data_IF_273860813949
#
_entry.id   IF_273860813949
#
_cell.length_a   1.000
_cell.length_b   1.000
_cell.length_c   1.000
_cell.angle_alpha   90.00
_cell.angle_beta   90.00
_cell.angle_gamma   90.00
#
_symmetry.space_group_name_H-M   'P 1'
#
loop_
_entity.id
_entity.type
_entity.pdbx_description
1 polymer ?
#
# COMPACT_ATOMS: atom_id res chain seq x y z
N UNK A 1 19.00 6.02 7.18
CA UNK A 1 17.78 5.95 6.69
C UNK A 1 16.98 5.17 7.47
N UNK A 2 15.52 5.29 7.73
CA UNK A 2 14.85 4.85 8.58
C UNK A 2 14.16 3.82 8.47
N UNK A 3 14.11 2.09 8.74
CA UNK A 3 13.81 1.21 8.40
C UNK A 3 11.92 1.56 8.00
N UNK A 4 11.71 1.13 7.19
CA UNK A 4 9.89 1.23 6.88
C UNK A 4 9.61 0.42 8.04
N UNK A 5 8.26 0.90 8.38
CA UNK A 5 7.66 0.79 9.81
C UNK A 5 6.55 0.04 9.51
N UNK A 6 6.36 -1.16 10.36
CA UNK A 6 5.24 -1.67 10.73
C UNK A 6 4.86 -1.96 11.42
N UNK A 7 3.65 -1.53 12.09
CA UNK A 7 2.95 -1.35 13.27
C UNK A 7 1.88 -2.87 13.78
N UNK A 8 1.92 -3.10 14.61
CA UNK A 8 0.90 -4.21 15.28
C UNK A 8 0.71 -3.56 16.40
N UNK A 9 -0.51 -3.79 16.32
CA UNK A 9 -1.93 -3.08 17.72
C UNK A 9 -2.45 -4.59 17.88
N UNK A 10 -2.24 -5.03 19.33
CA UNK A 10 -3.04 -6.08 19.69
C UNK A 10 -4.01 -5.47 21.16
N UNK A 11 -5.17 -6.38 21.49
CA UNK A 11 -6.26 -5.59 22.63
C UNK A 11 -5.68 -6.21 23.31
N UNK A 12 -5.33 -7.51 23.87
CA UNK A 12 -4.93 -8.46 25.45
C UNK A 12 -3.59 -8.87 25.17
N UNK A 13 -2.94 -8.81 26.78
CA UNK A 13 -1.75 -9.66 26.73
C UNK A 13 -1.29 -10.79 26.23
N UNK A 14 -2.24 -11.77 26.53
CA UNK A 14 -1.78 -12.48 25.76
C UNK A 14 -1.58 -12.36 23.84
N UNK A 15 -2.24 -11.99 23.39
CA UNK A 15 -1.88 -11.61 21.96
C UNK A 15 -0.76 -10.90 21.81
N UNK A 16 -0.60 -9.80 22.32
CA UNK A 16 0.62 -9.14 22.43
C UNK A 16 2.05 -10.07 22.83
N UNK A 17 1.40 -10.76 24.01
CA UNK A 17 3.16 -11.89 23.88
C UNK A 17 3.35 -12.69 22.64
N UNK A 18 1.82 -13.17 22.25
CA UNK A 18 2.34 -14.12 20.95
C UNK A 18 2.87 -13.55 19.65
N UNK A 19 2.76 -12.56 19.43
CA UNK A 19 3.22 -11.32 18.74
C UNK A 19 4.62 -10.74 18.81
N UNK A 20 4.83 -10.71 19.99
CA UNK A 20 6.45 -10.62 20.52
C UNK A 20 7.42 -11.75 20.47
N UNK A 21 6.60 -12.67 20.64
CA UNK A 21 7.18 -14.06 20.35
C UNK A 21 8.38 -13.97 18.74
N UNK A 22 7.57 -13.36 17.81
CA UNK A 22 8.34 -13.01 16.45
C UNK A 22 9.30 -12.36 16.46
N UNK A 23 9.58 -11.54 17.36
CA UNK A 23 10.56 -10.44 17.45
C UNK A 23 12.08 -11.21 18.19
N UNK A 24 12.97 -10.36 17.14
CA UNK A 24 14.34 -10.60 17.38
C UNK A 24 15.34 -10.15 18.34
N UNK A 25 15.23 -9.17 18.75
CA UNK A 25 16.12 -8.42 20.01
C UNK A 25 14.80 -7.20 20.17
N UNK A 26 13.88 -7.02 20.49
CA UNK A 26 12.77 -6.48 21.21
C UNK A 26 13.68 -5.58 22.02
N UNK A 27 13.18 -3.84 22.25
CA UNK A 27 13.46 -3.21 23.36
C UNK A 27 12.45 -1.89 23.52
N UNK A 28 12.03 -1.68 24.93
CA UNK A 28 11.00 -0.46 24.99
C UNK A 28 11.21 0.47 24.55
N UNK A 29 10.58 1.44 23.70
CA UNK A 29 11.14 2.81 23.43
C UNK A 29 9.45 3.75 24.21
N UNK A 30 9.44 4.33 24.93
CA UNK A 30 8.61 5.47 25.69
C UNK A 30 8.27 6.73 24.71
N UNK A 31 6.95 6.87 24.08
CA UNK A 31 7.23 8.31 23.90
C UNK A 31 5.95 9.02 24.45
N UNK A 32 5.75 10.53 24.58
CA UNK A 32 4.60 11.01 25.29
C UNK A 32 3.68 10.04 26.30
N UNK A 33 4.64 9.07 27.72
CA UNK A 33 3.99 8.35 28.13
C UNK A 33 3.49 6.57 27.99
N UNK A 34 3.79 6.84 26.63
CA UNK A 34 3.20 5.40 25.76
C UNK A 34 4.01 4.51 25.67
N UNK A 35 4.07 3.07 26.20
CA UNK A 35 5.21 2.35 25.72
C UNK A 35 5.42 1.33 24.62
N UNK A 36 6.29 0.92 23.60
CA UNK A 36 6.21 0.03 22.81
C UNK A 36 7.49 -0.51 22.53
N UNK A 37 7.03 -1.86 22.14
CA UNK A 37 8.15 -2.74 21.43
C UNK A 37 8.13 -2.44 20.03
N UNK A 38 9.70 -2.32 20.63
CA UNK A 38 10.59 -1.57 18.92
C UNK A 38 11.59 -3.39 18.63
N UNK A 39 11.43 -3.75 17.23
CA UNK A 39 12.04 -4.68 17.05
C UNK A 39 12.74 -4.26 15.62
N UNK A 40 13.78 -3.60 15.37
CA UNK A 40 14.51 -3.09 14.44
C UNK A 40 15.44 -4.69 13.58
N UNK A 41 14.71 -5.37 12.71
CA UNK A 41 15.33 -6.15 11.56
C UNK A 41 16.05 -5.36 10.51
N UNK A 42 16.51 -6.05 9.86
CA UNK A 42 17.58 -5.61 8.61
C UNK A 42 16.34 -5.21 7.33
N UNK A 43 15.16 -5.04 7.83
CA UNK A 43 14.45 -4.92 6.30
C UNK A 43 13.21 -4.19 7.06
N UNK A 44 12.76 -4.40 8.34
CA UNK A 44 11.26 -3.04 8.74
C UNK A 44 11.86 -2.92 10.39
N UNK A 45 11.23 -1.85 10.75
CA UNK A 45 10.98 -1.43 11.98
C UNK A 45 9.63 -1.99 12.67
N UNK A 46 9.57 -2.75 13.28
CA UNK A 46 8.52 -3.14 13.99
C UNK A 46 8.36 -2.64 15.44
N UNK A 47 6.84 -1.68 15.38
CA UNK A 47 6.14 -1.25 16.63
C UNK A 47 5.33 -2.10 17.14
N UNK A 48 5.63 -2.77 18.22
CA UNK A 48 4.50 -3.80 18.81
C UNK A 48 3.99 -2.42 19.90
N UNK A 49 2.56 -2.58 19.93
CA UNK A 49 1.45 -1.81 20.81
C UNK A 49 0.17 -2.41 21.56
N UNK A 50 0.18 -2.70 22.84
CA UNK A 50 -0.85 -3.00 23.01
C UNK A 50 -1.69 -2.22 23.94
N UNK A 51 -3.11 -2.06 23.47
CA UNK A 51 -4.35 -0.86 23.82
C UNK A 51 -4.42 -1.07 25.37
N UNK A 52 -4.23 0.03 25.99
CA UNK A 52 -4.81 -0.35 26.94
C UNK A 52 -6.75 -0.82 27.71
N UNK A 53 -7.01 -0.39 26.68
CA UNK A 53 -8.44 -1.16 27.32
C UNK A 53 -9.34 -1.86 25.83
N UNK A 54 -10.27 -2.67 25.73
CA UNK A 54 -11.00 -3.56 24.78
C UNK A 54 -12.02 -2.15 24.44
N UNK A 55 -12.25 -2.44 22.95
CA UNK A 55 -13.50 -1.45 22.89
C UNK A 55 -12.76 -0.63 21.38
N UNK A 56 -13.97 -0.25 20.15
CA UNK A 56 -13.47 0.32 19.51
C UNK A 56 -12.92 1.53 19.00
N UNK A 57 -13.38 2.69 19.76
CA UNK A 57 -13.20 3.91 20.66
C UNK A 57 -11.54 3.79 20.89
N UNK A 58 -11.00 2.85 22.01
CA UNK A 58 -9.77 2.57 22.32
C UNK A 58 -9.22 2.22 20.90
N UNK A 59 -9.56 1.28 20.22
CA UNK A 59 -8.66 0.65 19.07
C UNK A 59 -8.51 1.87 17.96
N UNK A 60 -9.38 3.00 17.82
CA UNK A 60 -9.23 4.28 16.84
C UNK A 60 -8.26 5.20 17.72
N UNK A 61 -8.54 5.26 18.73
CA UNK A 61 -7.52 6.42 19.33
C UNK A 61 -5.93 5.74 19.33
N UNK A 62 -5.61 5.24 19.64
CA UNK A 62 -4.64 3.99 19.59
C UNK A 62 -4.26 3.91 17.94
N UNK A 63 -4.90 3.73 17.12
CA UNK A 63 -4.76 3.53 15.75
C UNK A 63 -4.13 4.68 15.24
N UNK A 64 -5.47 5.94 15.67
CA UNK A 64 -4.39 6.87 15.37
C UNK A 64 -3.53 7.30 15.55
N UNK A 65 -2.90 7.56 16.97
CA UNK A 65 -2.10 7.82 17.09
C UNK A 65 -0.41 7.12 17.13
N UNK A 66 -0.48 5.59 16.63
CA UNK A 66 0.26 4.99 15.94
C UNK A 66 0.39 5.53 14.77
N UNK A 67 -0.23 6.25 14.07
CA UNK A 67 -0.39 6.37 12.97
C UNK A 67 0.64 7.63 12.77
N UNK A 68 -0.17 9.02 13.68
CA UNK A 68 0.68 9.99 13.57
C UNK A 68 1.81 9.65 13.89
N UNK A 69 2.71 9.32 14.93
CA UNK A 69 3.76 9.29 15.65
C UNK A 69 4.92 8.42 14.68
N UNK A 70 4.33 7.35 13.98
CA UNK A 70 5.46 5.95 13.19
C UNK A 70 5.00 6.07 12.27
N UNK A 71 4.20 6.86 11.59
CA UNK A 71 3.33 7.04 10.10
C UNK A 71 4.21 5.08 9.48
N UNK A 72 2.98 4.14 9.91
CA UNK A 72 3.80 3.02 9.59
C UNK A 72 3.05 2.92 8.02
N UNK A 73 3.89 1.98 7.00
CA UNK A 73 3.34 1.67 5.94
C UNK A 73 1.62 0.53 6.31
N UNK A 74 2.40 -0.78 6.88
CA UNK A 74 1.47 -1.75 7.24
C UNK A 74 0.91 -1.17 8.80
N UNK A 75 -0.20 -1.68 8.93
CA UNK A 75 -0.83 -1.83 10.30
C UNK A 75 -1.50 -3.33 10.38
N UNK A 76 -1.61 -3.81 11.47
CA UNK A 76 -2.21 -5.12 11.88
C UNK A 76 -2.73 -4.78 12.64
N UNK A 77 -4.49 -5.23 12.91
CA UNK A 77 -4.38 -5.65 14.26
C UNK A 77 -4.54 -7.31 14.58
N UNK A 78 -3.50 -7.93 15.49
CA UNK A 78 -3.79 -8.97 15.76
C UNK A 78 -4.26 -9.40 17.43
N UNK A 79 -5.52 -10.56 17.41
CA UNK A 79 -6.04 -10.90 18.24
C UNK A 79 -7.07 -12.29 18.41
N UNK A 80 -7.90 -11.89 19.15
CA UNK A 80 -8.55 -13.22 19.17
C UNK A 80 -10.28 -12.97 18.57
N UNK A 81 -10.94 -13.78 18.47
CA UNK A 81 -12.15 -13.45 18.32
C UNK A 81 -13.23 -14.90 18.54
N UNK A 82 -14.81 -14.37 18.66
CA UNK A 82 -15.50 -15.81 18.44
C UNK A 82 -16.14 -16.34 17.60
N UNK A 83 -16.24 -17.16 17.58
CA UNK A 83 -16.55 -18.10 16.19
C UNK A 83 -17.91 -17.69 15.85
N UNK A 84 -18.89 -17.24 14.86
CA UNK A 84 -20.50 -17.74 14.83
C UNK A 84 -20.86 -18.69 13.90
N UNK A 85 -20.09 -18.71 12.64
CA UNK A 85 -20.36 -19.80 11.99
C UNK A 85 -18.94 -19.94 10.84
N UNK A 86 -19.30 -21.30 9.94
CA UNK A 86 -18.08 -21.78 9.12
C UNK A 86 -16.88 -21.70 9.69
N UNK A 87 -16.66 -21.94 11.02
CA UNK A 87 -14.99 -21.51 11.41
C UNK A 87 -15.28 -22.60 12.91
N UNK A 88 -14.07 -23.33 12.69
CA UNK A 88 -13.62 -23.75 14.50
C UNK A 88 -12.07 -23.44 15.14
N UNK A 89 -12.40 -23.82 16.40
CA UNK A 89 -11.61 -23.63 17.56
C UNK A 89 -9.89 -23.50 16.36
N UNK A 90 -9.48 -22.20 17.14
CA UNK A 90 -7.72 -22.29 16.58
C UNK A 90 -7.70 -22.20 14.78
N UNK A 91 -8.45 -21.81 14.01
CA UNK A 91 -9.09 -20.87 12.73
C UNK A 91 -8.55 -19.84 13.05
N UNK A 92 -7.97 -19.40 11.56
CA UNK A 92 -7.32 -18.07 11.76
C UNK A 92 -8.45 -17.51 10.56
N UNK A 93 -9.16 -16.17 11.05
CA UNK A 93 -9.95 -15.22 10.30
C UNK A 93 -9.37 -13.75 10.05
N UNK A 94 -8.97 -14.01 8.94
CA UNK A 94 -8.57 -12.51 7.94
C UNK A 94 -9.99 -11.38 7.69
N UNK A 95 -10.18 -10.44 8.51
CA UNK A 95 -10.96 -9.80 7.99
C UNK A 95 -11.27 -9.24 6.50
N UNK A 96 -11.92 -9.58 5.87
CA UNK A 96 -12.10 -8.52 4.33
C UNK A 96 -12.57 -7.42 4.56
N UNK A 97 -13.07 -6.97 5.56
CA UNK A 97 -13.82 -5.87 6.29
C UNK A 97 -14.44 -6.58 7.59
N UNK A 98 -14.52 -5.36 8.96
CA UNK A 98 -15.61 -5.09 9.54
C UNK A 98 -16.76 -4.27 9.50
N UNK A 99 -17.81 -5.23 10.30
CA UNK A 99 -19.27 -4.32 9.81
C UNK A 99 -20.02 -4.04 11.48
N UNK A 100 -19.56 -2.84 11.68
CA UNK A 100 -19.89 -2.05 12.90
C UNK A 100 -22.01 -2.89 13.26
N UNK A 101 -22.00 -3.70 14.44
CA UNK A 101 -23.66 -3.89 14.78
C UNK A 101 -24.04 -2.87 15.68
N UNK A 102 -23.25 -2.38 16.85
CA UNK A 102 -24.48 -1.44 17.47
C UNK A 102 -25.12 -0.68 16.73
N UNK A 103 -24.78 0.14 15.76
CA UNK A 103 -25.32 1.65 15.18
C UNK A 103 -26.66 1.10 14.89
N UNK A 104 -27.88 1.43 15.73
CA UNK A 104 -29.28 1.33 15.07
C UNK A 104 -30.14 2.59 15.17
N UNK A 105 -31.04 2.87 14.60
CA UNK A 105 -31.85 3.84 14.52
C UNK A 105 -32.99 3.77 15.21
N UNK A 106 -33.31 3.96 16.01
CA UNK A 106 -34.68 3.91 17.21
C UNK A 106 -35.75 5.11 16.34
N UNK A 107 -37.30 4.96 16.09
CA UNK A 107 -38.27 5.34 15.30
C UNK A 107 -39.11 5.18 15.97
N UNK A 108 -40.27 5.57 16.47
CA UNK A 108 -41.59 5.41 16.94
C UNK A 108 -41.86 3.83 17.50
N UNK A 109 -40.72 3.38 18.40
CA UNK A 109 -40.40 1.89 18.61
C UNK A 109 -39.89 1.42 18.10
N UNK A 110 -39.62 1.26 16.89
CA UNK A 110 -39.00 0.52 15.88
C UNK A 110 -37.49 0.60 16.09
N UNK A 111 -36.85 -0.35 15.81
CA UNK A 111 -35.55 -0.08 15.34
C UNK A 111 -35.26 -0.82 13.98
N UNK A 112 -34.12 0.47 13.45
CA UNK A 112 -33.42 0.18 11.87
C UNK A 112 -31.86 0.42 11.92
N UNK A 113 -31.43 -1.15 12.00
CA UNK A 113 -29.88 -1.08 11.75
C UNK A 113 -28.98 -0.04 10.45
N UNK A 114 -27.92 0.43 11.31
CA UNK A 114 -27.46 0.92 10.28
C UNK A 114 -26.12 0.69 10.11
N UNK A 115 -25.43 -0.58 9.87
CA UNK A 115 -24.39 -1.32 9.88
C UNK A 115 -23.11 -0.37 9.36
N UNK A 116 -22.07 0.71 9.81
CA UNK A 116 -21.11 1.11 8.93
C UNK A 116 -20.49 -0.67 8.82
N UNK A 117 -19.82 -0.36 7.61
CA UNK A 117 -18.84 -1.11 6.95
C UNK A 117 -17.31 -0.38 7.02
N UNK A 118 -16.28 -0.62 7.55
CA UNK A 118 -14.60 -0.41 7.60
C UNK A 118 -13.85 -1.95 6.48
N UNK A 119 -13.47 -1.20 5.70
CA UNK A 119 -12.88 -2.52 4.58
C UNK A 119 -10.78 -2.57 5.19
N UNK A 120 -10.58 -3.90 5.41
CA UNK A 120 -8.87 -4.39 5.13
C UNK A 120 -8.20 -3.57 3.83
N UNK A 121 -7.30 -3.33 3.52
CA UNK A 121 -6.62 -2.94 2.86
C UNK A 121 -6.53 -4.06 1.36
N UNK A 122 -7.23 -3.27 0.37
CA UNK A 122 -7.47 -4.80 -0.57
C UNK A 122 -6.00 -5.07 -1.15
N UNK A 123 -4.85 -4.75 -1.27
CA UNK A 123 -3.68 -5.39 -1.42
C UNK A 123 -3.04 -6.39 -0.14
N UNK A 124 -3.74 -6.13 0.79
CA UNK A 124 -3.27 -7.51 1.94
C UNK A 124 -4.58 -8.37 2.04
N UNK A 125 -5.59 -7.89 1.46
CA UNK A 125 -6.72 -9.40 1.34
C UNK A 125 -6.30 -10.50 0.35
N UNK A 126 -5.79 -9.29 -0.91
CA UNK A 126 -5.52 -10.95 -1.50
C UNK A 126 -4.08 -11.43 -1.43
N UNK A 127 -3.12 -10.52 -0.67
CA UNK A 127 -2.25 -11.59 -0.03
C UNK A 127 -2.21 -12.57 0.84
N UNK A 128 -2.94 -11.99 1.57
CA UNK A 128 -3.86 -13.51 2.70
C UNK A 128 -4.74 -14.73 1.94
N UNK A 129 -5.28 -14.19 0.78
CA UNK A 129 -6.07 -14.71 0.19
C UNK A 129 -4.76 -15.89 -0.86
N UNK A 130 -4.33 -15.25 -1.30
CA UNK A 130 -2.77 -16.37 -2.06
C UNK A 130 -2.41 -17.47 -0.79
N UNK A 131 -1.99 -16.52 0.42
CA UNK A 131 -1.26 -17.28 1.45
C UNK A 131 -1.77 -18.11 2.13
N UNK A 132 -3.13 -18.08 2.50
CA UNK A 132 -4.17 -19.06 3.27
C UNK A 132 -4.70 -20.41 2.17
N UNK A 133 -4.60 -20.38 0.48
CA UNK A 133 -4.85 -21.34 0.15
C UNK A 133 -3.84 -22.63 0.64
N UNK A 134 -2.77 -22.18 0.96
CA UNK A 134 -1.39 -23.70 1.37
C UNK A 134 -1.39 -23.42 2.75
N UNK A 135 -1.79 -22.54 3.51
CA UNK A 135 -1.49 -22.60 5.12
C UNK A 135 -1.97 -23.84 6.05
N UNK A 136 -1.00 -24.32 7.51
CA UNK A 136 -1.02 -24.88 7.59
C UNK A 136 -2.65 -25.17 8.73
N UNK A 137 -2.95 -24.00 9.13
CA UNK A 137 -4.12 -23.98 9.85
C UNK A 137 -5.33 -23.99 8.55
N UNK A 138 -6.41 -24.02 9.32
CA UNK A 138 -7.70 -23.22 7.91
C UNK A 138 -7.51 -21.50 8.42
N UNK A 139 -7.78 -21.03 7.36
CA UNK A 139 -7.76 -19.62 7.24
C UNK A 139 -8.61 -18.93 6.55
N UNK A 140 -9.37 -18.26 6.80
CA UNK A 140 -10.81 -17.46 6.04
C UNK A 140 -10.41 -16.45 5.93
N UNK A 141 -10.46 -15.92 4.84
CA UNK A 141 -10.80 -14.43 4.03
C UNK A 141 -11.79 -13.84 3.84
N UNK A 142 -12.36 -13.50 5.34
CA UNK A 142 -14.22 -13.23 5.03
C UNK A 142 -14.55 -12.33 6.33
N UNK A 143 -15.63 -11.65 6.05
CA UNK A 143 -16.00 -10.52 6.79
C UNK A 143 -16.09 -10.77 8.18
N UNK A 144 -15.90 -9.83 9.52
CA UNK A 144 -16.23 -10.04 10.75
C UNK A 144 -17.14 -9.25 11.06
N UNK A 145 -17.67 -9.40 12.31
CA UNK A 145 -18.73 -8.10 13.40
C UNK A 145 -17.96 -7.71 14.20
N UNK A 146 -18.03 -6.27 14.12
CA UNK A 146 -17.34 -5.53 15.25
C UNK A 146 -18.34 -4.95 16.18
N UNK A 147 -18.38 -5.01 17.12
CA UNK A 147 -19.01 -3.42 18.45
C UNK A 147 -19.04 -3.66 19.99
N UNK A 148 -19.41 -3.21 20.88
CA UNK A 148 -18.86 -2.86 22.29
C UNK A 148 -19.03 -4.56 23.15
N UNK A 149 -19.99 -5.37 22.44
CA UNK A 149 -20.41 -6.30 23.58
C UNK A 149 -19.93 -7.43 23.22
N UNK A 150 -19.33 -7.87 24.49
CA UNK A 150 -18.52 -9.16 24.52
C UNK A 150 -19.91 -10.23 24.72
N UNK A 151 -19.73 -10.99 22.98
CA UNK A 151 -21.29 -12.27 23.17
C UNK A 151 -20.48 -13.12 23.63
N UNK A 152 -22.18 -13.49 24.07
CA UNK A 152 -22.23 -15.30 24.83
C UNK A 152 -23.38 -15.31 25.04
N UNK A 153 -24.40 -14.61 24.75
CA UNK A 153 -26.03 -14.81 24.13
C UNK A 153 -26.14 -15.42 23.33
N UNK A 154 -26.84 -16.94 23.38
CA UNK A 154 -27.97 -17.21 22.27
C UNK A 154 -28.52 -16.35 21.41
N UNK A 155 -28.91 -15.70 22.13
CA UNK A 155 -30.56 -14.94 21.63
C UNK A 155 -29.89 -13.53 20.68
N UNK A 156 -28.76 -13.08 21.22
CA UNK A 156 -28.15 -12.20 20.70
C UNK A 156 -27.40 -12.65 19.57
N UNK A 157 -27.12 -13.88 19.67
CA UNK A 157 -26.07 -14.17 18.38
C UNK A 157 -27.01 -14.88 17.44
N UNK A 158 -28.10 -15.04 17.58
CA UNK A 158 -29.05 -15.54 16.61
C UNK A 158 -29.62 -13.64 15.65
N UNK A 159 -29.60 -12.67 16.62
CA UNK A 159 -30.08 -11.72 16.10
C UNK A 159 -28.65 -10.87 15.32
N UNK A 160 -27.73 -11.23 15.81
CA UNK A 160 -26.22 -11.13 14.68
C UNK A 160 -25.94 -11.35 14.18
N UNK A 161 -26.75 -13.10 13.53
CA UNK A 161 -26.50 -13.33 12.06
C UNK A 161 -27.34 -13.43 11.29
N UNK A 162 -28.76 -12.70 11.61
CA UNK A 162 -29.36 -11.61 10.56
C UNK A 162 -28.85 -10.50 10.24
N UNK A 163 -28.40 -9.78 11.03
CA UNK A 163 -27.57 -8.69 10.98
C UNK A 163 -26.20 -8.42 9.49
N UNK A 164 -25.48 -9.68 10.55
CA UNK A 164 -24.24 -10.03 9.45
C UNK A 164 -24.08 -11.35 9.28
N UNK A 165 -25.04 -11.51 8.47
CA UNK A 165 -25.31 -12.90 7.54
C UNK A 165 -23.98 -13.07 6.78
N UNK A 166 -22.99 -12.57 6.84
CA UNK A 166 -21.57 -12.61 6.06
C UNK A 166 -20.64 -12.89 6.69
N UNK A 167 -20.69 -12.45 8.30
CA UNK A 167 -19.48 -12.52 8.84
C UNK A 167 -19.16 -13.83 9.81
N UNK A 168 -18.47 -14.16 9.94
CA UNK A 168 -17.48 -15.68 10.29
C UNK A 168 -17.21 -15.26 11.62
N UNK A 169 -16.94 -14.72 12.09
CA UNK A 169 -16.38 -14.04 13.49
C UNK A 169 -16.75 -12.44 14.18
N UNK A 170 -16.86 -12.86 15.71
CA UNK A 170 -17.32 -11.35 16.27
C UNK A 170 -16.20 -11.02 17.26
N UNK A 171 -15.56 -9.64 17.19
CA UNK A 171 -14.77 -9.08 17.88
C UNK A 171 -15.29 -7.51 18.40
N UNK A 172 -14.54 -6.86 19.44
CA UNK A 172 -14.68 -5.74 19.68
C UNK A 172 -14.16 -4.62 19.36
N UNK A 173 -13.15 -4.78 18.44
CA UNK A 173 -12.00 -3.65 18.28
C UNK A 173 -12.04 -2.91 16.25
N UNK A 174 -12.08 -4.10 15.80
CA UNK A 174 -11.87 -4.39 14.26
C UNK A 174 -12.45 -2.65 13.51
N UNK A 175 -13.99 -2.63 14.00
CA UNK A 175 -14.83 -1.55 13.38
C UNK A 175 -13.81 -0.21 13.49
N UNK A 176 -13.69 -0.09 14.69
CA UNK A 176 -13.12 0.84 15.22
C UNK A 176 -11.30 1.70 14.44
N UNK A 177 -10.67 0.66 14.32
CA UNK A 177 -9.53 0.07 13.83
C UNK A 177 -9.19 0.17 12.40
N UNK A 178 -10.28 0.06 11.39
CA UNK A 178 -10.45 0.42 10.06
C UNK A 178 -10.88 1.36 10.21
N UNK A 179 -11.87 1.82 10.74
CA UNK A 179 -12.65 3.10 10.67
C UNK A 179 -11.45 4.52 10.68
N UNK A 180 -10.29 4.32 11.83
CA UNK A 180 -9.02 5.49 11.90
C UNK A 180 -8.14 5.05 10.36
N UNK A 181 -8.02 3.56 10.13
CA UNK A 181 -7.13 3.74 8.89
C UNK A 181 -7.88 4.46 7.60
N UNK A 182 -9.15 4.18 7.40
CA UNK A 182 -9.66 4.98 6.55
C UNK A 182 -9.59 6.64 6.28
N UNK A 183 -9.22 7.19 7.15
CA UNK A 183 -8.30 9.20 7.11
C UNK A 183 -7.56 8.61 6.43
N UNK A 184 -6.98 7.78 6.58
CA UNK A 184 -4.73 7.97 6.76
C UNK A 184 -4.55 6.96 5.01
N UNK A 185 -4.35 7.88 3.43
CA UNK A 185 -4.57 7.09 2.47
C UNK A 185 -3.17 6.18 2.24
N UNK A 186 -1.86 6.65 3.39
CA UNK A 186 -0.64 6.13 3.13
C UNK A 186 -0.49 4.70 3.86
N UNK A 187 -1.55 4.31 4.83
CA UNK A 187 -1.94 3.27 5.63
C UNK A 187 -2.52 2.22 5.30
N UNK A 188 -1.70 1.02 5.38
CA UNK A 188 -2.30 -0.61 4.81
C UNK A 188 -2.88 -0.81 6.24
N UNK A 189 -4.07 -1.11 6.30
CA UNK A 189 -4.57 -1.68 7.60
C UNK A 189 -5.06 -3.00 7.47
N UNK A 190 -4.78 -4.27 8.41
CA UNK A 190 -5.88 -5.21 8.09
C UNK A 190 -5.55 -6.13 9.72
N UNK A 191 -6.85 -7.14 9.69
CA UNK A 191 -7.42 -7.63 10.95
C UNK A 191 -7.22 -8.95 10.65
N UNK A 192 -6.42 -9.30 11.42
CA UNK A 192 -6.27 -10.77 11.63
C UNK A 192 -6.90 -11.70 13.07
N UNK A 193 -7.58 -12.20 13.23
CA UNK A 193 -8.46 -12.76 14.78
C UNK A 193 -8.13 -14.88 14.60
N UNK A 194 -7.51 -15.03 15.40
CA UNK A 194 -7.62 -16.57 15.46
C UNK A 194 -8.93 -16.56 16.39
N UNK A 195 -9.64 -17.65 15.80
CA UNK A 195 -10.85 -18.27 16.62
C UNK A 195 -10.90 -18.65 18.22
N UNK A 196 -10.68 -18.39 19.25
CA UNK A 196 -10.34 -18.65 20.34
C UNK A 196 -11.85 -19.44 21.45
N UNK A 197 -12.83 -19.36 20.92
CA UNK A 197 -14.39 -19.54 21.36
C UNK A 197 -15.45 -19.93 20.50
N UNK A 198 -16.15 -20.64 20.31
CA UNK A 198 -17.59 -20.62 19.67
C UNK A 198 -18.70 -20.03 20.80
N UNK A 199 -19.02 -19.03 19.92
CA UNK A 199 -20.23 -18.07 20.76
C UNK A 199 -21.25 -19.14 21.85
N UNK A 200 -21.35 -20.03 20.90
CA UNK A 200 -22.38 -21.47 21.30
C UNK A 200 -21.44 -22.55 22.09
N UNK A 201 -21.83 -22.61 23.09
CA UNK A 201 -21.03 -23.88 24.17
C UNK A 201 -19.94 -23.36 24.77
N UNK A 202 -19.53 -22.08 24.96
CA UNK A 202 -18.59 -21.44 25.99
C UNK A 202 -18.22 -22.18 26.87
N UNK A 203 -17.23 -22.25 27.66
CA UNK A 203 -17.23 -22.63 29.06
C UNK A 203 -15.69 -22.08 29.17
N UNK A 204 -15.18 -21.70 30.84
CA UNK A 204 -14.12 -20.90 31.19
C UNK A 204 -12.85 -21.64 31.11
N UNK A 205 -13.31 -22.51 31.25
CA UNK A 205 -11.64 -23.74 30.85
C UNK A 205 -11.26 -23.85 29.34
N UNK A 206 -12.06 -23.96 28.93
CA UNK A 206 -11.97 -23.92 26.66
C UNK A 206 -11.10 -22.73 26.42
N UNK A 207 -11.30 -21.12 27.72
CA UNK A 207 -10.82 -20.21 27.24
C UNK A 207 -9.08 -20.26 27.25
N UNK A 208 -8.84 -20.31 28.47
CA UNK A 208 -7.66 -20.99 29.21
C UNK A 208 -6.87 -21.53 28.29
N UNK A 209 -7.53 -22.48 27.53
CA UNK A 209 -6.60 -23.32 26.32
C UNK A 209 -6.38 -22.72 25.35
N UNK A 210 -7.83 -22.63 24.63
CA UNK A 210 -7.91 -21.89 23.10
C UNK A 210 -7.44 -20.36 22.87
N UNK A 211 -7.56 -19.70 23.94
CA UNK A 211 -7.39 -18.18 23.32
C UNK A 211 -5.38 -18.10 23.29
N UNK A 212 -4.77 -18.89 23.67
CA UNK A 212 -2.94 -18.72 23.46
C UNK A 212 -2.94 -19.64 22.02
N UNK A 213 -3.91 -20.47 21.94
CA UNK A 213 -3.66 -20.99 20.83
C UNK A 213 -4.18 -20.23 19.36
N UNK A 214 -5.04 -19.69 19.19
CA UNK A 214 -5.86 -18.70 18.62
C UNK A 214 -5.07 -17.57 18.60
N UNK A 215 -4.62 -17.47 19.41
CA UNK A 215 -3.58 -16.08 18.88
C UNK A 215 -2.11 -16.19 18.58
N UNK A 216 -1.99 -17.44 18.56
CA UNK A 216 -0.48 -18.12 18.59
C UNK A 216 -0.91 -18.26 16.56
N UNK A 217 -1.91 -19.12 16.49
CA UNK A 217 -2.01 -19.21 15.08
C UNK A 217 -1.88 -17.75 14.27
N UNK A 218 -2.88 -16.53 14.96
CA UNK A 218 -3.15 -15.68 14.11
C UNK A 218 -2.12 -14.82 14.04
N UNK A 219 -0.97 -14.72 14.70
CA UNK A 219 0.08 -14.10 14.88
C UNK A 219 1.24 -14.77 13.87
N UNK A 220 1.17 -16.22 14.21
CA UNK A 220 2.13 -16.76 12.83
C UNK A 220 1.38 -16.76 11.54
N UNK A 221 0.00 -16.71 11.15
CA UNK A 221 -0.12 -16.05 9.89
C UNK A 221 -0.30 -14.80 9.28
N UNK A 222 0.04 -13.76 10.52
CA UNK A 222 0.89 -12.12 10.23
C UNK A 222 2.03 -12.34 10.17
N UNK A 223 2.97 -12.92 10.60
CA UNK A 223 4.19 -13.06 10.35
C UNK A 223 4.49 -13.26 8.93
N UNK A 224 3.25 -14.67 8.67
CA UNK A 224 4.09 -15.40 7.27
C UNK A 224 3.39 -14.34 6.16
N UNK A 225 2.45 -13.44 6.37
CA UNK A 225 1.99 -12.42 5.49
C UNK A 225 3.29 -11.52 5.19
N UNK A 226 3.88 -10.82 6.62
CA UNK A 226 4.93 -10.07 6.64
C UNK A 226 6.21 -10.46 5.78
N UNK A 227 6.39 -11.87 5.69
CA UNK A 227 7.34 -12.74 5.12
C UNK A 227 6.99 -12.49 3.59
N UNK A 228 5.98 -12.18 3.20
CA UNK A 228 5.43 -11.91 1.84
C UNK A 228 5.39 -10.34 1.04
N UNK A 229 5.15 -9.87 2.08
CA UNK A 229 5.28 -8.26 1.61
C UNK A 229 6.22 -8.00 0.76
N UNK A 230 5.87 -6.88 -0.17
CA UNK A 230 7.01 -6.57 -1.31
C UNK A 230 7.80 -6.09 -0.15
N UNK A 231 8.82 -5.94 -0.06
CA UNK A 231 10.09 -5.44 0.81
C UNK A 231 10.28 -3.90 0.36
N UNK A 232 9.69 -2.95 1.39
CA UNK A 232 10.07 -1.81 1.24
C UNK A 232 12.08 -2.00 1.67
N UNK A 233 12.64 -1.38 0.30
CA UNK A 233 13.59 -1.46 0.82
C UNK A 233 13.89 0.50 0.98
N UNK A 234 14.65 0.01 1.88
CA UNK A 234 15.65 1.16 2.55
C UNK A 234 17.15 1.23 2.66
N UNK A 235 17.77 1.36 1.73
CA UNK A 235 19.23 1.51 1.61
C UNK A 235 19.64 0.51 2.63
N UNK A 236 20.67 -0.23 1.57
CA UNK A 236 22.03 -0.44 1.78
C UNK A 236 22.51 -0.40 0.09
N UNK A 237 23.35 0.57 0.00
CA UNK A 237 23.77 0.85 -1.47
C UNK A 237 23.57 -0.15 -2.89
N UNK A 238 23.62 0.04 -3.79
CA UNK A 238 23.51 1.39 -4.44
C UNK A 238 22.20 2.38 -4.23
N UNK A 239 22.63 3.60 -4.12
CA UNK A 239 22.13 4.76 -3.92
C UNK A 239 20.94 5.07 -5.15
N UNK A 240 19.71 5.38 -4.38
CA UNK A 240 18.49 6.01 -5.60
C UNK A 240 17.22 5.71 -4.57
N UNK A 241 16.84 7.44 -3.87
CA UNK A 241 16.07 7.52 -2.84
C UNK A 241 15.04 8.43 -3.51
N UNK A 242 13.45 8.84 -3.26
CA UNK A 242 12.27 8.05 -2.98
C UNK A 242 11.06 8.81 -3.59
N UNK A 243 10.27 8.25 -3.58
CA UNK A 243 9.15 8.71 -4.81
C UNK A 243 7.69 8.96 -4.02
N UNK A 244 7.45 9.90 -3.41
CA UNK A 244 6.04 10.26 -3.07
C UNK A 244 5.77 11.76 -3.26
N UNK A 245 5.03 12.80 -4.09
CA UNK A 245 3.81 12.66 -4.86
C UNK A 245 3.93 12.05 -6.21
N UNK A 246 3.44 11.46 -6.62
CA UNK A 246 3.29 10.61 -8.20
C UNK A 246 3.61 10.63 -9.53
N UNK A 247 5.38 10.76 -8.96
CA UNK A 247 5.67 11.27 -10.39
C UNK A 247 6.01 10.03 -11.30
N UNK A 248 6.10 8.78 -11.01
CA UNK A 248 5.14 7.74 -11.93
C UNK A 248 4.27 7.98 -12.35
N UNK A 249 3.23 9.04 -11.84
CA UNK A 249 1.75 9.15 -12.63
C UNK A 249 2.13 10.54 -13.57
N UNK A 250 2.69 11.43 -13.16
CA UNK A 250 3.41 12.27 -13.38
C UNK A 250 4.52 12.37 -14.44
N UNK A 251 5.19 11.63 -14.68
CA UNK A 251 6.12 11.12 -15.59
C UNK A 251 5.50 10.37 -16.25
N UNK A 252 4.65 9.29 -16.21
CA UNK A 252 3.84 8.64 -17.17
C UNK A 252 2.78 9.35 -17.94
N UNK A 253 1.72 10.74 -16.88
CA UNK A 253 1.22 11.68 -17.64
C UNK A 253 2.32 12.38 -18.81
N UNK A 254 3.54 12.67 -18.55
CA UNK A 254 4.91 13.00 -19.46
C UNK A 254 4.79 12.46 -20.65
N UNK A 255 4.81 10.85 -20.07
CA UNK A 255 4.70 9.91 -20.96
C UNK A 255 3.73 10.21 -22.30
N UNK A 256 2.29 9.87 -21.49
CA UNK A 256 1.11 9.93 -22.16
C UNK A 256 1.03 11.12 -23.00
N UNK A 257 1.75 12.73 -22.58
CA UNK A 257 1.76 13.81 -23.13
C UNK A 257 2.62 13.59 -24.66
N UNK A 258 3.76 13.13 -24.79
CA UNK A 258 4.52 12.74 -25.86
C UNK A 258 3.80 11.91 -26.62
N UNK A 259 2.64 11.14 -26.60
CA UNK A 259 2.05 10.46 -27.60
C UNK A 259 1.44 10.35 -28.45
N UNK A 260 0.30 11.65 -27.86
CA UNK A 260 -1.23 12.33 -27.82
C UNK A 260 -1.58 13.33 -29.44
N UNK A 261 -2.18 13.38 -30.30
CA UNK A 261 -2.55 14.46 -31.15
C UNK A 261 -2.70 16.17 -30.69
N UNK A 262 -2.55 16.98 -30.92
CA UNK A 262 -2.97 17.97 -30.21
C UNK A 262 -4.09 18.30 -29.99
N UNK A 263 -5.24 17.44 -30.92
CA UNK A 263 -6.37 17.76 -30.45
C UNK A 263 -7.27 17.15 -28.91
N UNK A 264 -6.15 16.09 -28.67
CA UNK A 264 -6.62 15.31 -27.02
C UNK A 264 -6.17 16.13 -25.98
N UNK A 265 -4.97 17.19 -26.29
CA UNK A 265 -4.27 18.27 -25.49
C UNK A 265 -5.58 18.90 -24.84
N UNK A 266 -6.57 19.36 -25.79
CA UNK A 266 -7.27 20.24 -25.30
C UNK A 266 -8.17 19.68 -23.83
N UNK A 267 -8.13 18.44 -24.13
CA UNK A 267 -9.04 17.70 -22.70
C UNK A 267 -8.58 17.72 -22.11
N UNK A 268 -7.30 17.87 -21.64
CA UNK A 268 -6.39 17.82 -20.20
C UNK A 268 -6.84 19.31 -19.67
N UNK A 269 -7.57 20.20 -20.56
CA UNK A 269 -7.55 21.68 -19.56
C UNK A 269 -8.20 21.46 -18.37
N UNK A 270 -8.98 20.41 -17.75
CA UNK A 270 -9.66 19.95 -16.99
C UNK A 270 -9.01 20.02 -15.50
N UNK A 271 -8.50 20.86 -15.18
CA UNK A 271 -9.00 21.80 -13.18
C UNK A 271 -7.88 20.46 -12.76
N UNK A 272 -7.59 19.02 -13.29
CA UNK A 272 -7.05 18.32 -12.09
C UNK A 272 -5.04 18.09 -12.01
N UNK A 273 -4.77 18.56 -13.01
CA UNK A 273 -3.35 18.04 -13.17
C UNK A 273 -2.48 19.60 -12.74
N UNK A 274 -3.19 20.45 -13.34
CA UNK A 274 -2.59 22.29 -12.34
C UNK A 274 -2.78 22.37 -10.70
N UNK A 275 -3.55 21.61 -10.53
CA UNK A 275 -3.93 21.67 -8.74
C UNK A 275 -2.55 20.91 -8.07
N UNK A 276 -1.96 19.98 -9.16
CA UNK A 276 -1.19 19.27 -8.02
C UNK A 276 0.16 19.77 -8.57
N UNK A 277 -0.14 20.85 -9.18
CA UNK A 277 1.48 21.83 -9.62
C UNK A 277 1.39 23.19 -8.53
N UNK A 278 0.32 22.99 -7.40
CA UNK A 278 -0.04 23.51 -6.43
C UNK A 278 1.26 23.96 -5.45
N UNK A 279 1.97 24.64 -5.64
CA UNK A 279 3.60 24.77 -4.86
C UNK A 279 4.54 25.65 -5.87
N UNK A 280 4.36 25.52 -7.34
CA UNK A 280 5.26 26.24 -8.45
C UNK A 280 4.93 27.34 -8.60
N UNK A 281 3.85 28.24 -8.61
CA UNK A 281 3.18 29.40 -9.08
C UNK A 281 3.87 29.53 -10.77
N UNK A 282 3.15 28.38 -11.31
CA UNK A 282 3.56 28.52 -12.93
C UNK A 282 1.67 28.89 -13.18
N UNK A 283 1.66 29.89 -14.63
CA UNK A 283 0.47 30.00 -15.04
C UNK A 283 0.32 29.04 -15.77
N UNK A 284 -1.16 28.44 -16.24
CA UNK A 284 -1.42 27.39 -17.19
C UNK A 284 -1.21 27.89 -18.74
N UNK A 285 -1.33 28.98 -18.83
CA UNK A 285 -0.96 29.78 -19.86
C UNK A 285 0.49 29.92 -20.72
N UNK A 286 1.37 29.79 -19.19
CA UNK A 286 2.98 30.22 -19.48
C UNK A 286 3.76 28.50 -20.00
N UNK A 287 2.45 27.54 -20.45
CA UNK A 287 3.33 26.34 -20.80
C UNK A 287 2.39 25.57 -22.25
N UNK A 288 3.84 25.72 -23.44
CA UNK A 288 3.15 25.03 -24.69
C UNK A 288 4.20 24.06 -24.98
N UNK A 289 3.87 23.38 -25.78
CA UNK A 289 4.68 22.29 -26.18
C UNK A 289 6.41 22.97 -26.87
N UNK A 290 5.95 24.12 -27.07
CA UNK A 290 7.61 24.24 -27.50
C UNK A 290 8.28 24.65 -26.00
N UNK A 291 7.47 25.21 -25.14
CA UNK A 291 8.62 25.82 -23.99
C UNK A 291 8.64 24.83 -22.86
N UNK A 292 8.07 23.82 -23.03
CA UNK A 292 7.39 22.60 -22.13
C UNK A 292 9.09 22.08 -21.32
N UNK A 293 10.16 21.96 -22.27
CA UNK A 293 10.95 21.07 -21.79
C UNK A 293 12.18 22.19 -21.28
N UNK A 294 12.09 23.38 -21.56
CA UNK A 294 12.70 24.45 -21.04
C UNK A 294 11.98 24.89 -19.23
N UNK A 295 11.03 25.28 -19.16
CA UNK A 295 9.86 25.22 -18.26
C UNK A 295 9.95 24.08 -17.32
N UNK A 296 10.30 22.81 -17.33
CA UNK A 296 10.83 21.29 -16.78
C UNK A 296 11.75 21.60 -16.44
N UNK A 297 12.86 21.98 -16.72
CA UNK A 297 14.26 22.07 -16.21
C UNK A 297 14.82 23.24 -15.51
N UNK A 298 14.02 24.39 -15.50
CA UNK A 298 14.29 25.21 -14.99
C UNK A 298 13.24 26.08 -13.95
N UNK A 299 11.99 25.35 -13.88
CA UNK A 299 10.74 25.39 -12.45
C UNK A 299 10.31 24.12 -12.10
N UNK A 300 10.56 23.45 -12.49
CA UNK A 300 10.17 21.68 -11.87
C UNK A 300 11.17 20.88 -11.52
N UNK A 301 11.72 20.73 -12.00
CA UNK A 301 13.41 20.37 -12.16
C UNK A 301 14.29 20.43 -10.62
N UNK A 302 14.57 21.52 -10.52
CA UNK A 302 14.88 21.95 -9.36
C UNK A 302 14.14 21.73 -7.85
N UNK A 303 12.72 21.88 -8.12
CA UNK A 303 11.85 21.77 -6.92
C UNK A 303 11.55 19.94 -6.86
N UNK A 304 11.33 19.68 -8.07
CA UNK A 304 11.33 17.85 -7.81
C UNK A 304 12.50 16.93 -7.41
N UNK A 305 13.68 18.11 -8.00
CA UNK A 305 15.08 17.12 -7.33
C UNK A 305 15.30 17.34 -5.66
N UNK A 306 15.00 18.66 -5.44
CA UNK A 306 15.31 18.93 -4.04
C UNK A 306 13.58 17.42 -3.30
N UNK A 307 13.01 17.60 -3.66
CA UNK A 307 12.06 16.74 -3.38
C UNK A 307 11.71 15.06 -2.98
N UNK A 308 12.75 14.64 -4.46
CA UNK A 308 12.59 13.28 -5.25
C UNK A 308 13.24 13.40 -6.04
N UNK A 309 14.84 13.00 -5.73
CA UNK A 309 15.74 12.54 -6.88
C UNK A 309 15.34 11.07 -7.65
N UNK A 310 14.48 10.52 -7.82
CA UNK A 310 14.20 9.16 -8.50
C UNK A 310 13.11 9.90 -9.40
N UNK A 311 12.40 10.02 -9.23
CA UNK A 311 11.25 11.39 -10.01
C UNK A 311 12.03 12.25 -11.15
N UNK A 312 12.92 13.18 -10.29
CA UNK A 312 13.77 14.22 -11.33
C UNK A 312 14.49 13.17 -12.46
N UNK A 313 15.22 12.40 -11.91
CA UNK A 313 15.83 11.39 -13.30
C UNK A 313 14.77 10.53 -14.26
N UNK A 314 13.76 10.22 -13.79
CA UNK A 314 12.97 9.38 -14.42
C UNK A 314 12.27 10.36 -15.80
N UNK A 315 12.20 11.99 -15.00
CA UNK A 315 11.39 13.48 -15.40
C UNK A 315 12.60 13.63 -16.58
N UNK A 316 13.81 14.12 -16.10
CA UNK A 316 15.25 14.04 -17.39
C UNK A 316 15.23 13.23 -18.42
N UNK A 317 14.78 11.31 -18.01
CA UNK A 317 15.30 10.36 -19.20
C UNK A 317 14.25 10.73 -19.88
N UNK A 318 12.78 11.00 -19.93
CA UNK A 318 11.65 11.35 -20.52
C UNK A 318 12.19 12.71 -21.39
N UNK A 319 12.64 14.03 -20.85
CA UNK A 319 12.62 15.26 -21.16
C UNK A 319 14.08 14.75 -22.47
N UNK A 320 14.86 14.00 -22.07
CA UNK A 320 16.01 14.08 -22.97
C UNK A 320 15.62 13.38 -24.56
N UNK A 321 14.66 12.03 -24.12
CA UNK A 321 14.13 11.66 -25.33
C UNK A 321 13.01 12.48 -25.86
N UNK A 322 12.53 13.61 -25.66
CA UNK A 322 11.52 14.50 -26.31
C UNK A 322 12.75 15.45 -26.65
N UNK A 323 13.71 15.90 -26.13
CA UNK A 323 14.56 16.65 -26.85
C UNK A 323 15.81 15.71 -27.97
N UNK A 324 16.10 14.68 -28.34
CA UNK A 324 16.29 14.02 -29.32
C UNK A 324 15.05 13.57 -30.49
N UNK A 325 14.04 13.36 -30.19
CA UNK A 325 12.70 13.32 -30.76
C UNK A 325 12.67 14.88 -31.87
N UNK A 326 12.95 16.07 -30.98
CA UNK A 326 12.88 17.06 -31.89
C UNK A 326 13.81 17.57 -32.30
N UNK A 327 14.81 17.11 -32.10
CA UNK A 327 16.32 16.93 -33.08
C UNK A 327 16.35 16.02 -34.02
N UNK A 328 15.41 15.12 -34.06
CA UNK A 328 15.34 14.29 -35.30
C UNK A 328 14.48 15.26 -36.12
N UNK A 329 13.21 15.56 -35.66
CA UNK A 329 12.10 16.04 -36.34
C UNK A 329 12.53 17.67 -37.24
N UNK A 330 13.62 18.06 -36.08
CA UNK A 330 14.73 19.37 -36.85
C UNK A 330 15.39 19.15 -37.80
N UNK A 331 16.27 17.55 -38.29
CA UNK A 331 16.97 17.34 -39.12
C UNK A 331 18.21 17.78 -38.07
N UNK A 332 18.06 17.13 -36.69
CA UNK A 332 19.39 18.09 -36.08
C UNK A 332 20.23 16.78 -35.92
N UNK A 333 21.25 17.09 -35.44
CA UNK A 333 22.49 15.93 -34.90
C UNK A 333 22.15 14.65 -33.98
N UNK A 334 21.94 13.78 -34.72
CA UNK A 334 21.57 12.11 -33.99
C UNK A 334 22.63 11.51 -32.97
N UNK A 335 23.09 12.18 -31.85
CA UNK A 335 23.79 11.61 -31.22
C UNK A 335 22.97 10.91 -29.92
N UNK A 336 22.79 10.47 -29.77
CA UNK A 336 22.50 9.93 -28.49
C UNK A 336 23.29 9.11 -27.63
N UNK A 337 24.43 9.31 -27.73
CA UNK A 337 25.73 8.65 -26.81
C UNK A 337 25.37 9.27 -25.38
N UNK A 338 24.61 9.89 -25.12
CA UNK A 338 24.56 10.84 -23.60
C UNK A 338 23.35 9.86 -23.25
N UNK A 339 22.41 9.92 -23.99
CA UNK A 339 20.67 9.50 -23.74
C UNK A 339 21.24 8.00 -23.11
N UNK A 340 22.01 6.87 -24.16
CA UNK A 340 21.95 5.43 -24.15
C UNK A 340 22.87 5.54 -22.73
N UNK A 341 24.01 6.35 -22.63
CA UNK A 341 24.71 5.98 -21.81
C UNK A 341 23.44 6.24 -19.76
N UNK A 342 22.69 7.48 -20.03
CA UNK A 342 21.86 7.82 -19.12
C UNK A 342 20.48 6.79 -19.29
N UNK A 343 20.28 6.10 -20.21
CA UNK A 343 19.45 4.93 -19.98
C UNK A 343 20.60 4.12 -19.07
N UNK A 344 21.38 3.28 -19.70
CA UNK A 344 22.10 1.86 -18.63
C UNK A 344 22.07 2.59 -17.12
N UNK A 345 22.16 3.63 -16.84
CA UNK A 345 22.30 3.99 -15.60
C UNK A 345 21.37 3.77 -15.02
N UNK A 346 20.18 3.82 -15.35
CA UNK A 346 18.48 4.24 -15.11
C UNK A 346 18.06 2.52 -14.97
N UNK A 347 18.06 2.00 -16.25
CA UNK A 347 17.32 0.26 -16.20
C UNK A 347 18.23 -0.48 -15.76
N UNK A 348 18.26 -1.35 -14.41
CA UNK A 348 18.91 -2.51 -13.87
C UNK A 348 18.88 -3.77 -14.68
N UNK A 349 17.85 -3.97 -15.68
CA UNK A 349 17.82 -4.81 -16.09
C UNK A 349 18.62 -5.25 -17.71
N UNK A 350 19.76 -6.22 -17.16
CA UNK A 350 20.42 -6.29 -18.34
C UNK A 350 20.38 -6.41 -19.68
N UNK A 351 18.84 -7.30 -20.10
CA UNK A 351 18.49 -7.38 -21.01
C UNK A 351 17.96 -6.68 -22.01
N UNK A 352 17.42 -5.59 -21.11
CA UNK A 352 16.44 -4.32 -21.09
C UNK A 352 17.44 -3.19 -21.92
N UNK A 353 18.49 -2.94 -21.06
CA UNK A 353 19.75 -2.23 -21.19
C UNK A 353 20.12 -2.66 -23.08
N UNK A 354 20.00 -3.38 -23.03
CA UNK A 354 20.62 -4.15 -24.34
C UNK A 354 19.92 -3.75 -25.13
N UNK A 355 18.63 -4.06 -25.11
CA UNK A 355 17.57 -3.85 -26.08
C UNK A 355 17.38 -2.72 -26.60
N UNK A 356 17.34 -1.97 -25.58
CA UNK A 356 17.16 -0.14 -25.81
C UNK A 356 18.44 0.89 -26.45
N UNK A 357 19.37 -0.16 -25.49
CA UNK A 357 21.40 0.40 -26.04
C UNK A 357 20.47 0.11 -27.50
N UNK A 358 20.99 -1.12 -28.28
CA UNK A 358 20.66 -1.38 -29.44
C UNK A 358 19.80 -0.34 -30.77
N UNK A 359 18.45 -0.01 -30.27
CA UNK A 359 17.49 0.39 -30.92
C UNK A 359 17.82 2.09 -30.76
N UNK A 360 18.94 2.62 -29.63
CA UNK A 360 19.53 4.19 -29.76
C UNK A 360 20.17 3.89 -30.42
N UNK A 361 21.17 2.77 -30.79
CA UNK A 361 22.55 3.12 -32.04
C UNK A 361 21.52 3.37 -32.99
N UNK A 362 20.58 2.28 -33.80
CA UNK A 362 20.04 1.84 -34.53
C UNK A 362 19.13 3.48 -35.04
N UNK A 363 18.87 4.53 -33.68
CA UNK A 363 17.83 5.55 -34.48
C UNK A 363 19.38 6.41 -35.02
N UNK A 364 20.67 6.41 -34.49
CA UNK A 364 21.74 7.13 -34.24
C UNK A 364 22.71 7.44 -35.52
N UNK A 365 21.75 5.90 -36.70
CA UNK A 365 22.39 5.84 -37.70
C UNK A 365 21.94 6.38 -38.80
N UNK A 366 23.00 7.85 -39.52
CA UNK A 366 22.85 8.35 -40.81
C UNK A 366 21.85 7.76 -41.49
N UNK A 367 21.71 6.44 -41.61
CA UNK A 367 21.48 6.04 -42.95
C UNK A 367 19.92 5.12 -42.69
N UNK A 368 19.46 5.53 -41.36
CA UNK A 368 17.91 5.49 -41.39
C UNK A 368 17.31 6.92 -41.32
N UNK A 369 15.83 6.53 -41.85
CA UNK A 369 15.43 7.82 -41.84
C UNK A 369 14.63 8.34 -40.75
N UNK A 370 14.51 10.12 -40.60
CA UNK A 370 14.29 10.70 -39.25
C UNK A 370 12.78 9.69 -38.93
N UNK A 371 11.70 9.28 -39.90
CA UNK A 371 10.95 8.65 -39.82
C UNK A 371 11.14 7.03 -39.00
N UNK A 372 12.15 6.81 -39.34
CA UNK A 372 12.60 5.28 -38.67
C UNK A 372 13.13 5.59 -37.24
N UNK A 373 14.01 6.52 -37.31
CA UNK A 373 14.48 7.05 -36.44
C UNK A 373 13.50 7.61 -34.87
N UNK A 374 13.00 8.15 -35.59
CA UNK A 374 11.40 8.71 -34.69
C UNK A 374 10.96 6.96 -33.82
N UNK A 375 11.00 5.72 -34.48
CA UNK A 375 9.91 4.71 -34.56
C UNK A 375 10.78 4.51 -33.21
N UNK A 376 12.29 4.17 -33.55
CA UNK A 376 13.52 3.70 -32.83
C UNK A 376 13.28 4.11 -31.37
N UNK A 377 13.34 5.27 -31.34
CA UNK A 377 13.08 6.31 -29.96
C UNK A 377 11.79 5.97 -29.08
N UNK A 378 10.43 6.02 -29.90
CA UNK A 378 9.53 5.43 -29.62
C UNK A 378 9.25 4.28 -29.03
N UNK A 379 9.72 3.29 -29.36
CA UNK A 379 10.14 1.57 -29.36
C UNK A 379 10.38 1.20 -28.09
N UNK A 380 12.09 2.19 -28.06
CA UNK A 380 12.48 2.70 -26.68
C UNK A 380 11.77 2.86 -25.35
N UNK A 381 10.66 4.13 -25.52
CA UNK A 381 9.90 4.35 -24.58
C UNK A 381 8.80 3.74 -24.42
N UNK A 382 8.67 3.00 -25.03
CA UNK A 382 7.62 1.77 -24.83
C UNK A 382 7.96 0.55 -24.37
N UNK A 383 9.21 0.08 -24.71
CA UNK A 383 10.16 -1.07 -23.80
C UNK A 383 10.13 -0.44 -22.27
N UNK A 384 10.63 0.81 -21.94
CA UNK A 384 11.01 0.74 -20.79
C UNK A 384 9.54 1.38 -20.06
N UNK A 385 8.32 1.92 -20.86
CA UNK A 385 6.99 1.61 -20.35
C UNK A 385 6.88 0.13 -19.79
N UNK A 386 6.39 -0.41 -20.46
CA UNK A 386 6.18 -2.08 -20.42
C UNK A 386 6.59 -2.50 -19.53
N UNK A 387 8.32 -2.51 -19.10
CA UNK A 387 9.12 -2.68 -17.44
C UNK A 387 8.35 -1.86 -16.70
N UNK A 388 8.54 -0.76 -16.71
CA UNK A 388 7.60 -0.10 -15.75
C UNK A 388 6.48 -0.40 -15.26
N UNK A 389 5.47 -1.01 -15.97
CA UNK A 389 4.32 -1.64 -16.10
C UNK A 389 4.20 -2.52 -15.75
N UNK A 390 5.31 -3.38 -14.91
CA UNK A 390 4.90 -4.54 -14.49
C UNK A 390 4.53 -6.13 -15.54
N UNK A 391 4.04 -5.65 -16.64
CA UNK A 391 3.51 -6.72 -17.81
C UNK A 391 4.49 -7.36 -18.73
N UNK A 392 4.33 -8.51 -18.61
CA UNK A 392 5.58 -9.32 -19.81
C UNK A 392 5.24 -9.46 -21.17
N UNK A 393 5.95 -9.14 -21.94
CA UNK A 393 6.12 -10.45 -23.26
C UNK A 393 6.93 -11.57 -23.30
N UNK A 394 6.76 -12.65 -22.59
CA UNK A 394 7.65 -13.53 -23.72
C UNK A 394 6.93 -13.96 -24.79
N UNK A 395 8.19 -13.37 -26.10
CA UNK A 395 7.77 -14.41 -26.74
C UNK A 395 9.68 -14.05 -27.98
#
# INVERSE_FOLDING_TARGET
MSLPTIAFLTALPLEFKEVKQHLENPYPETIDGRTYTIDEKEKWRIVLRQQHSQGNYQAARETDWLIQHFQPTYLFFIGVAGGIKDVELGNVVVATFARGYESIKVKDGETYPRLPVEYSAHSLVEQATELARNWQVTTLVCPIASGERLVSDEQFLKELKQLCNDAVAVEMEAIGFLGSIRQHENVKGIVIRGISDLVVGKNAEGDVYWQPIAARNAAAFAFAMLGKLPRHFEEHGIELTQLEVNSFELGYLMLLLCVMPEDELLMLRTQNIINQIVGLNISPNEITCDNLPLVIRQKVLPKLAAENLKAARWLMLSNNFFASMKAVDAGGVRDFTSLNEFTRTLLVDNNLREEVSKKLILASDSNVSSHDSMNYLLDCMNIIRSFIMGKVVNN
#
